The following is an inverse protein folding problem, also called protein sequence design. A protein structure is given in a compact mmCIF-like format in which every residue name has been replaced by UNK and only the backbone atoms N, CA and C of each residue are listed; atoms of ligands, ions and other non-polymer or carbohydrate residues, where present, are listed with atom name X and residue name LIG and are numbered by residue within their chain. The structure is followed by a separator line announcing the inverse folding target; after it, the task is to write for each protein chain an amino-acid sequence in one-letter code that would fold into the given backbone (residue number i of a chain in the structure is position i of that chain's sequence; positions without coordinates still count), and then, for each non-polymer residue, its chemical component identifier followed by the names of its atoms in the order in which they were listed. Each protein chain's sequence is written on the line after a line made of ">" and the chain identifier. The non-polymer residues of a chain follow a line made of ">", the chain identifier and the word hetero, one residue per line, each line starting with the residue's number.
data_IF_246537199390
#
_entry.id   IF_246537199390
#
_cell.length_a   1.000
_cell.length_b   1.000
_cell.length_c   1.000
_cell.angle_alpha   90.00
_cell.angle_beta   90.00
_cell.angle_gamma   90.00
#
_symmetry.space_group_name_H-M   'P 1'
#
loop_
_entity.id
_entity.type
_entity.pdbx_description
1 polymer ?
#
# COMPACT_ATOMS: atom_id res chain seq x y z
N UNK A 1 18.28 7.99 7.57
CA UNK A 1 16.91 7.52 6.89
C UNK A 1 16.75 7.19 8.43
N UNK A 2 15.48 7.18 9.01
CA UNK A 2 14.58 6.77 10.59
C UNK A 2 14.48 4.95 10.75
N UNK A 3 15.33 4.52 10.35
CA UNK A 3 14.65 2.73 9.74
C UNK A 3 13.10 2.87 9.72
N UNK A 4 12.49 3.85 9.21
CA UNK A 4 10.68 3.34 9.03
C UNK A 4 10.33 2.00 8.30
N UNK A 5 10.67 2.53 6.82
CA UNK A 5 11.14 0.99 6.08
C UNK A 5 11.40 0.11 6.39
N UNK A 6 12.30 -0.33 7.05
CA UNK A 6 12.61 -1.60 8.01
C UNK A 6 12.05 -2.15 8.54
N UNK A 7 11.27 -0.88 9.72
CA UNK A 7 10.64 -1.39 10.40
C UNK A 7 9.34 -2.01 9.82
N UNK A 8 8.44 -1.62 9.09
CA UNK A 8 7.56 -1.58 7.87
C UNK A 8 7.81 -2.95 7.47
N UNK A 9 8.99 -3.46 6.63
CA UNK A 9 9.14 -4.51 5.40
C UNK A 9 10.57 -4.88 5.57
N UNK A 10 11.05 -4.82 6.94
CA UNK A 10 12.41 -5.63 6.70
C UNK A 10 12.27 -7.35 7.00
N UNK A 11 12.91 -7.57 6.13
CA UNK A 11 12.75 -9.22 5.35
C UNK A 11 11.36 -10.09 6.18
N UNK A 12 12.10 -10.64 7.37
CA UNK A 12 11.12 -11.50 7.68
C UNK A 12 10.41 -10.88 9.55
N UNK A 13 10.90 -9.93 10.19
CA UNK A 13 10.97 -9.10 11.02
C UNK A 13 9.87 -7.88 10.76
N UNK A 14 9.52 -7.34 9.53
CA UNK A 14 8.97 -6.25 9.35
C UNK A 14 7.00 -6.64 9.89
N UNK A 15 6.99 -5.39 9.84
CA UNK A 15 5.49 -5.51 10.78
C UNK A 15 4.36 -6.11 9.38
N UNK A 16 4.75 -5.87 8.08
CA UNK A 16 3.92 -6.17 6.89
C UNK A 16 4.07 -7.65 6.81
N UNK A 17 5.41 -8.14 6.79
CA UNK A 17 5.25 -9.96 7.01
C UNK A 17 4.83 -10.47 8.24
N UNK A 18 4.71 -9.94 9.19
CA UNK A 18 4.24 -10.59 10.79
C UNK A 18 2.77 -10.64 10.67
N UNK A 19 1.95 -9.71 10.05
CA UNK A 19 0.90 -9.10 9.77
C UNK A 19 0.16 -10.22 8.92
N UNK A 20 0.92 -10.17 7.69
CA UNK A 20 -0.06 -11.33 6.84
C UNK A 20 0.37 -12.24 6.88
N UNK A 21 1.37 -13.19 8.15
CA UNK A 21 1.19 -14.55 8.32
C UNK A 21 0.08 -14.42 9.27
N UNK A 22 0.20 -13.82 10.49
CA UNK A 22 -0.88 -13.84 11.34
C UNK A 22 -2.10 -13.61 10.75
N UNK A 23 -2.37 -12.83 9.93
CA UNK A 23 -3.82 -13.07 9.49
C UNK A 23 -3.87 -14.06 9.18
N UNK A 24 -3.22 -15.02 7.72
CA UNK A 24 -3.36 -15.97 7.02
C UNK A 24 -3.35 -17.16 8.16
N UNK A 25 -2.78 -17.38 9.25
CA UNK A 25 -2.67 -18.07 10.07
C UNK A 25 -3.87 -18.27 10.90
N UNK A 26 -4.73 -16.97 10.83
CA UNK A 26 -6.13 -16.81 11.73
C UNK A 26 -6.75 -17.69 10.53
N UNK A 27 -7.11 -17.15 9.37
CA UNK A 27 -7.85 -17.15 8.53
C UNK A 27 -8.07 -18.93 7.80
N UNK A 28 -6.90 -19.86 8.41
CA UNK A 28 -6.81 -21.09 8.51
C UNK A 28 -6.97 -22.25 9.67
N UNK A 29 -6.93 -21.48 10.46
CA UNK A 29 -7.13 -22.00 11.74
C UNK A 29 -9.20 -21.80 11.76
N UNK A 30 -9.78 -21.03 11.23
CA UNK A 30 -10.92 -20.86 11.26
C UNK A 30 -11.88 -22.10 10.06
N UNK A 31 -11.05 -22.52 9.46
CA UNK A 31 -11.62 -23.87 8.84
C UNK A 31 -12.00 -24.84 9.60
N UNK A 32 -13.02 -25.53 9.80
CA UNK A 32 -13.43 -26.78 10.01
C UNK A 32 -12.88 -27.56 9.81
N UNK A 33 -12.33 -28.69 10.57
CA UNK A 33 -11.69 -29.83 10.16
C UNK A 33 -12.82 -30.98 8.87
N UNK A 34 -12.87 -30.82 7.64
CA UNK A 34 -13.28 -31.61 6.86
C UNK A 34 -13.10 -32.76 6.84
N UNK A 35 -13.47 -33.60 7.13
CA UNK A 35 -13.21 -35.33 6.68
C UNK A 35 -13.77 -35.33 4.92
N UNK A 36 -12.57 -35.74 4.62
CA UNK A 36 -12.51 -36.11 2.79
C UNK A 36 -13.02 -35.14 1.86
N UNK A 37 -13.01 -34.39 1.50
CA UNK A 37 -13.27 -34.37 0.01
C UNK A 37 -12.19 -34.10 -0.94
N UNK A 38 -12.52 -34.55 -1.76
CA UNK A 38 -10.86 -34.50 -2.93
C UNK A 38 -11.40 -33.51 -3.78
N UNK A 39 -12.03 -32.13 -3.65
CA UNK A 39 -12.34 -31.53 -3.66
C UNK A 39 -12.05 -30.32 -2.96
N UNK A 40 -11.37 -29.06 -3.47
CA UNK A 40 -10.83 -27.90 -2.23
C UNK A 40 -11.99 -27.28 -2.13
N UNK A 41 -12.35 -27.51 -0.91
CA UNK A 41 -13.85 -26.18 -0.36
C UNK A 41 -13.55 -25.23 -0.78
N UNK A 42 -14.59 -24.31 -1.00
CA UNK A 42 -14.65 -23.19 -1.53
C UNK A 42 -14.10 -22.63 -0.17
N UNK A 43 -12.67 -21.40 -0.15
CA UNK A 43 -12.00 -21.01 0.64
C UNK A 43 -13.10 -20.26 1.17
N UNK A 44 -13.49 -20.13 2.38
CA UNK A 44 -14.43 -19.07 3.04
C UNK A 44 -14.09 -17.84 3.58
N UNK A 45 -12.74 -17.65 2.97
CA UNK A 45 -12.40 -16.00 2.66
C UNK A 45 -11.49 -15.88 1.77
N UNK A 46 -11.86 -14.90 0.85
CA UNK A 46 -11.02 -14.15 0.20
C UNK A 46 -10.45 -12.76 0.21
N UNK A 47 -8.73 -13.15 0.27
CA UNK A 47 -8.07 -11.60 -0.04
C UNK A 47 -7.25 -11.36 -0.80
N UNK A 48 -7.57 -9.63 -0.36
CA UNK A 48 -6.68 -9.36 -1.89
C UNK A 48 -6.18 -8.22 -1.27
N UNK A 49 -4.69 -7.35 -2.33
CA UNK A 49 -3.83 -6.90 -1.75
C UNK A 49 -3.63 -5.69 -2.76
N UNK A 50 -3.71 -4.87 -2.29
CA UNK A 50 -3.42 -3.60 -3.14
C UNK A 50 -2.62 -2.50 -2.63
N UNK A 51 -1.58 -2.36 -3.53
CA UNK A 51 -0.15 -1.69 -2.92
C UNK A 51 -0.63 0.15 -3.84
N UNK A 52 -0.51 1.66 -2.88
CA UNK A 52 -0.30 2.59 -3.25
C UNK A 52 0.65 3.57 -3.09
N UNK A 53 1.30 4.19 -3.44
CA UNK A 53 2.36 5.31 -3.68
C UNK A 53 1.36 7.05 -3.17
N UNK A 54 2.07 7.58 -2.68
CA UNK A 54 1.31 9.20 -2.46
C UNK A 54 2.80 9.92 -2.47
N UNK A 55 3.15 10.77 -3.36
CA UNK A 55 4.27 11.51 -3.79
C UNK A 55 3.55 13.20 -4.17
N UNK A 56 3.40 13.49 -2.47
CA UNK A 56 2.56 14.86 -2.70
C UNK A 56 1.17 14.52 -2.93
N UNK A 57 0.02 14.95 -3.73
CA UNK A 57 -0.93 15.00 -4.38
C UNK A 57 -1.08 14.00 -5.21
N UNK A 58 0.12 13.59 -6.17
CA UNK A 58 -0.13 12.38 -6.97
C UNK A 58 -0.16 10.80 -6.53
N UNK A 59 -1.16 10.08 -7.09
CA UNK A 59 -1.12 8.92 -6.92
C UNK A 59 -0.41 7.67 -7.86
N UNK A 60 0.12 6.47 -7.47
CA UNK A 60 0.53 6.01 -8.17
C UNK A 60 0.38 4.16 -7.58
N UNK A 61 0.02 3.12 -8.60
CA UNK A 61 -0.61 2.34 -8.75
C UNK A 61 1.21 1.41 -8.56
N UNK A 62 1.39 0.94 -7.56
CA UNK A 62 2.52 -0.47 -7.25
C UNK A 62 2.92 -1.43 -7.87
N UNK A 63 1.43 -1.90 -7.90
CA UNK A 63 1.27 -3.31 -8.35
C UNK A 63 1.04 -3.07 -9.87
N UNK A 64 0.59 -2.14 -10.75
CA UNK A 64 0.49 -1.80 -12.08
C UNK A 64 0.65 -0.62 -12.67
N UNK A 65 2.18 0.35 -12.89
CA UNK A 65 2.89 1.19 -12.75
C UNK A 65 2.78 1.49 -13.85
N UNK A 66 2.47 0.79 -15.13
CA UNK A 66 2.22 1.06 -16.67
C UNK A 66 0.95 1.26 -16.81
N UNK A 67 -0.48 1.45 -16.21
CA UNK A 67 -1.48 1.54 -16.08
C UNK A 67 -1.65 2.97 -16.46
N UNK A 68 -2.51 3.12 -17.88
CA UNK A 68 -3.23 4.61 -18.19
C UNK A 68 -4.14 4.88 -17.02
N UNK A 69 -4.70 3.96 -16.29
CA UNK A 69 -6.02 4.35 -15.76
C UNK A 69 -5.78 5.37 -14.39
N UNK A 70 -6.23 6.58 -14.86
CA UNK A 70 -6.11 7.73 -13.63
C UNK A 70 -6.99 7.06 -11.98
N UNK A 71 -5.51 7.10 -11.29
CA UNK A 71 -6.10 6.86 -9.52
C UNK A 71 -6.70 8.08 -9.45
N UNK A 72 -7.99 8.35 -8.87
CA UNK A 72 -9.19 9.18 -7.94
C UNK A 72 -9.50 8.68 -6.94
N UNK A 73 -9.33 9.71 -5.81
CA UNK A 73 -10.12 9.57 -4.64
C UNK A 73 -11.44 9.70 -4.58
N UNK A 74 -12.16 8.78 -4.34
CA UNK A 74 -13.68 8.97 -4.42
C UNK A 74 -14.35 8.65 -2.99
N UNK A 75 -15.59 9.12 -2.72
CA UNK A 75 -16.62 8.87 -1.71
C UNK A 75 -17.27 7.73 -2.32
N UNK A 76 -17.43 6.39 -1.94
CA UNK A 76 -18.57 5.18 -1.98
C UNK A 76 -20.13 5.87 -2.08
N UNK A 77 -20.60 6.44 -0.96
CA UNK A 77 -21.81 7.28 -0.66
C UNK A 77 -22.17 7.93 0.02
N UNK A 78 -22.99 9.07 0.12
CA UNK A 78 -23.57 10.08 0.68
C UNK A 78 -23.62 9.42 2.07
N UNK A 79 -23.69 8.25 2.18
CA UNK A 79 -24.34 7.92 3.57
C UNK A 79 -23.03 7.24 4.57
N UNK A 80 -22.41 6.75 3.62
CA UNK A 80 -20.67 6.15 4.67
C UNK A 80 -19.76 6.86 3.70
N UNK A 81 -19.37 7.79 5.02
CA UNK A 81 -18.16 8.52 4.46
C UNK A 81 -16.96 7.44 3.92
N UNK A 82 -17.01 6.16 3.34
CA UNK A 82 -16.09 5.15 3.14
C UNK A 82 -15.05 6.09 1.71
N UNK A 83 -14.36 6.23 1.89
CA UNK A 83 -13.15 6.69 0.61
C UNK A 83 -12.67 5.36 0.11
N UNK A 84 -12.75 5.59 -1.17
CA UNK A 84 -11.81 4.41 -1.96
C UNK A 84 -11.20 5.43 -3.04
N UNK A 85 -9.72 4.40 -3.38
CA UNK A 85 -9.24 4.97 -4.77
C UNK A 85 -9.40 4.60 -6.18
N UNK A 86 -10.50 4.80 -7.04
CA UNK A 86 -10.56 4.44 -7.91
C UNK A 86 -9.46 3.99 -8.92
N UNK A 87 -9.99 3.28 -9.21
CA UNK A 87 -8.50 2.85 -11.10
C UNK A 87 -6.94 2.29 -9.73
N UNK A 88 -7.30 1.93 -8.82
CA UNK A 88 -6.18 1.22 -7.83
C UNK A 88 -5.74 -0.72 -7.98
N UNK A 89 -5.20 -0.88 -8.79
CA UNK A 89 -5.39 -2.57 -8.94
C UNK A 89 -5.70 -3.38 -7.62
N UNK A 90 -6.14 -4.52 -7.50
CA UNK A 90 -6.53 -5.70 -6.33
C UNK A 90 -6.00 -7.03 -6.65
N UNK A 91 -4.93 -7.17 -6.59
CA UNK A 91 -4.53 -8.52 -6.78
C UNK A 91 -5.21 -9.47 -5.28
N UNK A 92 -5.87 -10.58 -6.05
CA UNK A 92 -6.11 -11.56 -4.91
C UNK A 92 -5.04 -12.68 -4.96
N UNK A 93 -4.91 -13.07 -3.48
CA UNK A 93 -3.99 -13.98 -2.78
C UNK A 93 -4.25 -15.09 -2.23
N UNK A 94 -3.52 -16.06 -2.12
CA UNK A 94 -4.10 -17.71 -1.59
C UNK A 94 -3.24 -17.54 -0.31
N UNK A 95 -2.16 -17.13 0.03
CA UNK A 95 -1.14 -17.25 1.19
C UNK A 95 -0.98 -15.94 1.66
N UNK A 96 -0.11 -16.01 2.61
CA UNK A 96 1.26 -14.87 3.12
C UNK A 96 2.41 -14.98 2.66
N UNK A 97 2.94 -16.00 1.52
CA UNK A 97 4.23 -15.83 0.95
C UNK A 97 3.58 -14.96 -0.36
N UNK A 98 2.24 -15.34 -1.24
CA UNK A 98 1.67 -15.24 -2.63
C UNK A 98 1.62 -13.50 -2.25
N UNK A 99 1.06 -13.23 -1.15
CA UNK A 99 0.55 -11.66 -0.85
C UNK A 99 2.42 -11.09 -0.69
N UNK A 100 3.04 -11.64 0.22
CA UNK A 100 4.15 -10.54 0.02
C UNK A 100 5.34 -10.97 -1.33
N UNK A 101 5.31 -11.84 -2.03
CA UNK A 101 5.39 -11.90 -2.96
C UNK A 101 4.91 -10.55 -3.88
N UNK A 102 3.79 -10.28 -4.27
CA UNK A 102 3.04 -9.44 -4.21
C UNK A 102 3.84 -7.59 -3.88
N UNK A 103 3.74 -7.55 -2.56
CA UNK A 103 4.09 -6.51 -2.22
C UNK A 103 5.72 -6.41 -2.84
N UNK A 104 6.34 -7.34 -2.03
CA UNK A 104 7.97 -7.19 -2.23
C UNK A 104 8.33 -6.50 -3.87
N UNK A 105 7.26 -7.31 -5.06
CA UNK A 105 7.77 -7.02 -6.28
C UNK A 105 7.17 -5.57 -6.87
N UNK A 106 6.31 -4.48 -5.87
CA UNK A 106 5.52 -3.43 -6.28
C UNK A 106 6.64 -2.68 -5.43
N UNK A 107 7.11 -2.72 -4.38
CA UNK A 107 7.94 -2.02 -3.65
C UNK A 107 9.57 -2.30 -4.14
N UNK A 108 9.77 -2.93 -4.96
CA UNK A 108 11.12 -3.23 -5.56
C UNK A 108 10.98 -1.96 -6.48
N UNK A 109 10.08 -1.81 -7.39
CA UNK A 109 9.61 -1.03 -8.25
C UNK A 109 9.63 0.01 -8.26
N UNK A 110 9.21 0.65 -7.19
CA UNK A 110 9.14 2.06 -6.24
C UNK A 110 10.65 2.20 -6.02
N UNK A 111 11.71 1.61 -5.47
CA UNK A 111 13.02 1.76 -5.24
C UNK A 111 13.78 2.03 -6.74
N UNK A 112 13.33 1.32 -7.38
CA UNK A 112 14.24 1.27 -8.64
C UNK A 112 13.41 3.18 -9.64
N UNK A 113 12.51 3.11 -9.05
CA UNK A 113 12.02 4.54 -10.21
C UNK A 113 12.61 5.73 -9.16
N UNK A 114 12.57 5.53 -7.98
CA UNK A 114 13.17 6.32 -7.00
C UNK A 114 15.06 7.06 -7.34
N UNK A 115 15.65 5.66 -7.74
CA UNK A 115 17.03 5.79 -7.93
C UNK A 115 17.63 6.95 -9.65
N UNK A 116 16.22 6.79 -10.20
CA UNK A 116 15.71 7.73 -11.26
C UNK A 116 15.93 9.30 -11.23
N UNK A 117 15.23 9.39 -9.93
CA UNK A 117 14.05 10.57 -9.69
C UNK A 117 14.42 11.19 -8.47
N UNK A 118 15.90 11.59 -7.86
CA UNK A 118 16.08 12.18 -6.62
C UNK A 118 15.59 11.40 -5.46
N UNK A 119 15.84 10.50 -4.63
CA UNK A 119 15.25 9.93 -3.20
C UNK A 119 13.57 10.00 -2.69
N UNK A 120 12.78 9.72 -4.03
CA UNK A 120 11.43 10.01 -4.20
C UNK A 120 11.04 9.42 -2.66
N UNK A 121 11.30 8.15 -2.79
CA UNK A 121 10.60 7.12 -1.14
C UNK A 121 10.92 7.61 -0.05
N UNK A 122 11.51 9.06 0.19
CA UNK A 122 12.07 9.59 1.48
C UNK A 122 10.74 10.98 1.65
N UNK A 123 10.17 10.75 0.35
CA UNK A 123 9.19 11.78 0.28
C UNK A 123 8.07 11.39 -0.29
N UNK A 124 7.56 10.29 -0.13
CA UNK A 124 6.11 9.54 -0.95
C UNK A 124 6.14 8.62 0.43
N UNK A 125 4.73 8.08 0.71
CA UNK A 125 3.67 7.26 1.52
C UNK A 125 3.80 5.99 0.74
N UNK A 126 3.84 5.06 1.44
CA UNK A 126 3.59 3.98 0.45
C UNK A 126 2.34 3.20 1.56
N UNK A 127 1.19 2.69 0.34
CA UNK A 127 -0.22 2.56 1.66
C UNK A 127 -0.10 0.79 1.27
N UNK A 128 0.24 -0.25 1.90
CA UNK A 128 -0.53 -1.14 1.71
C UNK A 128 -2.16 -1.48 2.18
N UNK A 129 -3.15 -2.28 1.27
CA UNK A 129 -4.38 -2.43 1.69
C UNK A 129 -4.65 -3.96 1.55
N UNK A 130 -4.59 -4.70 2.58
CA UNK A 130 -5.07 -5.64 2.46
C UNK A 130 -7.21 -5.62 2.56
N UNK A 131 -7.76 -6.22 1.90
CA UNK A 131 -9.30 -6.80 1.76
C UNK A 131 -9.26 -8.10 2.23
N UNK A 132 -10.05 -8.21 3.35
CA UNK A 132 -10.54 -9.72 3.11
C UNK A 132 -11.80 -9.51 3.27
N UNK A 133 -12.89 -10.76 2.35
CA UNK A 133 -14.10 -10.92 2.43
C UNK A 133 -14.39 -12.42 2.49
N UNK A 134 -15.31 -12.40 3.59
CA UNK A 134 -15.31 -13.71 4.52
C UNK A 134 -16.90 -13.69 4.13
N UNK A 135 -17.21 -15.47 3.60
CA UNK A 135 -18.81 -15.81 3.75
C UNK A 135 -19.24 -16.71 5.01
N UNK A 136 -19.99 -15.93 6.20
CA UNK A 136 -20.22 -16.66 6.96
C UNK A 136 -21.85 -17.27 6.94
N UNK A 137 -22.39 -17.84 7.22
CA UNK A 137 -24.07 -18.02 7.10
C UNK A 137 -24.51 -17.23 6.56
N UNK A 138 -24.42 -17.11 4.86
CA UNK A 138 -24.73 -16.40 3.95
C UNK A 138 -24.72 -14.95 3.71
N UNK A 139 -23.88 -14.20 4.71
CA UNK A 139 -23.46 -12.89 4.78
C UNK A 139 -21.86 -12.87 4.81
N UNK A 140 -22.07 -11.85 3.57
CA UNK A 140 -20.59 -11.77 3.37
C UNK A 140 -20.25 -10.31 4.31
N UNK A 141 -19.21 -10.62 5.22
CA UNK A 141 -18.38 -10.23 5.80
C UNK A 141 -17.01 -9.67 5.47
N UNK A 142 -17.04 -7.75 5.33
CA UNK A 142 -15.58 -7.30 4.92
C UNK A 142 -15.25 -6.60 5.86
N UNK A 143 -13.62 -7.08 5.63
CA UNK A 143 -13.04 -6.46 6.89
C UNK A 143 -11.88 -5.68 5.69
N UNK A 144 -11.06 -4.47 6.37
CA UNK A 144 -9.70 -4.08 5.44
C UNK A 144 -8.44 -3.63 6.83
N UNK A 145 -7.73 -4.20 6.30
CA UNK A 145 -6.61 -3.53 7.15
C UNK A 145 -5.29 -2.54 6.01
N UNK A 146 -4.70 -1.33 6.87
CA UNK A 146 -4.02 -0.14 6.22
C UNK A 146 -2.93 -0.53 6.65
N UNK A 147 -1.74 -0.93 6.32
CA UNK A 147 -0.25 -0.53 7.06
C UNK A 147 0.40 0.27 5.57
N UNK A 148 0.73 1.35 6.63
CA UNK A 148 1.45 2.83 6.18
C UNK A 148 2.82 2.96 6.06
N UNK A 149 3.93 2.43 5.41
CA UNK A 149 4.94 3.95 5.54
C UNK A 149 5.07 4.75 4.90
N UNK A 150 5.19 5.77 5.98
CA UNK A 150 5.37 7.62 5.93
C UNK A 150 6.70 7.78 5.38
N UNK A 151 6.39 8.84 4.48
CA UNK A 151 7.26 9.34 4.42
C UNK A 151 8.20 10.24 5.57
N UNK A 152 9.59 10.65 5.15
CA UNK A 152 10.17 11.39 5.96
C UNK A 152 9.68 12.89 6.59
N UNK A 153 9.46 13.02 7.72
CA UNK A 153 9.13 14.17 8.30
C UNK A 153 10.40 15.36 8.01
N UNK A 154 11.57 15.02 7.75
CA UNK A 154 12.54 15.84 8.09
C UNK A 154 13.12 16.61 6.59
N UNK A 155 12.50 16.78 5.78
CA UNK A 155 12.77 17.32 4.40
C UNK A 155 11.91 18.57 4.30
N UNK A 156 10.63 18.56 5.09
CA UNK A 156 10.09 19.85 4.45
C UNK A 156 10.56 21.26 5.02
N UNK A 157 11.98 21.44 5.77
CA UNK A 157 12.25 22.68 6.02
C UNK A 157 13.33 23.34 4.91
N UNK A 158 13.55 22.23 3.89
CA UNK A 158 14.88 22.33 3.57
C UNK A 158 14.47 22.83 1.94
N UNK A 159 13.08 23.60 1.59
CA UNK A 159 13.12 23.93 0.20
C UNK A 159 12.41 25.45 0.06
N UNK A 160 12.34 26.08 1.63
CA UNK A 160 12.37 27.48 1.57
C UNK A 160 13.51 28.48 1.63
N UNK A 161 14.51 27.53 1.62
CA UNK A 161 15.76 28.69 1.57
C UNK A 161 16.84 29.09 0.56
N UNK A 162 16.00 28.83 -0.52
CA UNK A 162 16.92 28.90 -1.81
C UNK A 162 15.58 29.96 -2.82
N UNK A 163 14.46 30.39 -2.26
CA UNK A 163 13.89 31.20 -2.59
C UNK A 163 14.16 32.93 -2.69
N UNK A 164 15.17 33.49 -2.16
CA UNK A 164 15.94 34.97 -1.13
C UNK A 164 17.50 34.67 -2.21
N UNK A 165 17.43 35.07 -3.44
CA UNK A 165 18.46 35.51 -4.06
C UNK A 165 18.54 36.33 -5.15
N UNK A 166 17.58 37.13 -5.46
CA UNK A 166 17.59 38.44 -6.52
C UNK A 166 18.18 39.53 -6.06
N UNK A 167 19.59 39.61 -7.27
CA UNK A 167 20.14 41.49 -7.06
C UNK A 167 19.27 42.39 -7.55
N UNK A 168 19.11 42.92 -6.27
CA UNK A 168 18.28 44.37 -6.98
C UNK A 168 19.40 45.11 -7.59
N UNK A 169 18.80 45.29 -9.09
CA UNK A 169 18.92 46.45 -10.03
C UNK A 169 19.07 47.15 -9.18
N UNK A 170 20.73 47.96 -8.84
CA UNK A 170 20.59 49.49 -8.92
C UNK A 170 20.42 50.21 -10.08
N UNK A 171 19.43 50.91 -10.23
CA UNK A 171 18.66 52.34 -11.01
C UNK A 171 19.95 53.43 -9.83
N UNK A 172 20.92 53.89 -11.20
CA UNK A 172 21.72 55.39 -10.62
C UNK A 172 21.20 56.21 -11.60
N UNK A 173 20.83 57.72 -11.45
CA UNK A 173 20.24 58.33 -12.45
C UNK A 173 21.21 59.60 -13.54
#
# INVERSE_FOLDING_TARGET
>A
GAGKTHTMLGESDGIIPKALNALFDKLGSDEPPTPVAQTPAPRAAKVSVSLLQILGEKLEDLLSPSSDVPLRVRQASRVNDELYVSGLSSIVVDDAEAALKVVNRGLKGRRERSTKRNDASSRSHAVLRVDIEKTDDCEVVKSRLYLVDLAGSERASALDDDAEGSPSKMYNP
#
